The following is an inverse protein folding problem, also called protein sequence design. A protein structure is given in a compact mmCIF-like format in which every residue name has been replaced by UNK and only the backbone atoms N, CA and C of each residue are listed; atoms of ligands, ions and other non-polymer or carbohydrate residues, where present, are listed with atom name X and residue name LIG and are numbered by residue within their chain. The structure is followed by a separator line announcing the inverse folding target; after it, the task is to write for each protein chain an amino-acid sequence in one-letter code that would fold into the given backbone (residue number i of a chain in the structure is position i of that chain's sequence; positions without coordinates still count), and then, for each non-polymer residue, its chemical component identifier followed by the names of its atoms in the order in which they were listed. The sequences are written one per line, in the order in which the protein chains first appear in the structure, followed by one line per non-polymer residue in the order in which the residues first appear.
data_IF_253160750484
#
_entry.id   IF_253160750484
#
_cell.length_a   1.000
_cell.length_b   1.000
_cell.length_c   1.000
_cell.angle_alpha   90.00
_cell.angle_beta   90.00
_cell.angle_gamma   90.00
#
_symmetry.space_group_name_H-M   'P 1'
#
loop_
_entity.id
_entity.type
_entity.pdbx_description
1 polymer ?
#
# COMPACT_ATOMS: atom_id res chain seq x y z
N UNK A 1 17.38 -10.28 -23.50
CA UNK A 1 16.67 -11.06 -22.25
C UNK A 1 15.42 -11.04 -22.50
N UNK A 2 14.18 -11.52 -21.61
CA UNK A 2 13.29 -11.55 -21.38
C UNK A 2 12.75 -11.41 -20.27
N UNK A 3 11.94 -10.01 -20.45
CA UNK A 3 11.11 -9.14 -19.38
C UNK A 3 10.43 -10.49 -18.67
N UNK A 4 10.45 -9.88 -17.19
CA UNK A 4 10.12 -11.09 -16.69
C UNK A 4 8.50 -10.45 -16.63
N UNK A 5 7.43 -11.59 -16.70
CA UNK A 5 6.40 -11.35 -16.68
C UNK A 5 5.61 -11.05 -15.26
N UNK A 6 5.98 -10.77 -14.48
CA UNK A 6 5.56 -10.46 -13.25
C UNK A 6 5.19 -8.65 -13.26
N UNK A 7 5.57 -8.30 -14.20
CA UNK A 7 5.37 -6.48 -14.07
C UNK A 7 4.52 -6.46 -14.56
N UNK A 8 3.06 -6.81 -15.82
CA UNK A 8 2.33 -6.45 -16.24
C UNK A 8 1.09 -5.87 -14.90
N UNK A 9 1.22 -5.99 -14.18
CA UNK A 9 -0.02 -5.58 -13.42
C UNK A 9 0.24 -4.11 -12.67
N UNK A 10 1.56 -3.73 -12.70
CA UNK A 10 1.64 -2.47 -12.11
C UNK A 10 1.01 -1.32 -12.94
N UNK A 11 -0.10 -0.30 -12.21
CA UNK A 11 -0.70 0.67 -12.70
C UNK A 11 0.30 1.69 -13.52
N UNK A 12 1.39 2.10 -12.85
CA UNK A 12 2.70 2.46 -13.29
C UNK A 12 3.58 1.80 -14.47
N UNK A 13 3.16 2.81 -15.84
CA UNK A 13 3.85 1.99 -17.49
C UNK A 13 4.35 3.60 -17.47
N UNK A 14 5.92 3.32 -18.46
CA UNK A 14 6.57 3.97 -19.75
C UNK A 14 5.60 5.29 -19.92
N UNK A 15 4.31 5.19 -20.30
CA UNK A 15 3.61 5.28 -20.92
C UNK A 15 2.41 6.21 -20.55
N UNK A 16 2.68 6.27 -18.97
CA UNK A 16 1.12 6.34 -18.03
C UNK A 16 1.36 8.19 -18.13
N UNK A 17 2.37 8.70 -18.09
CA UNK A 17 3.13 10.00 -17.68
C UNK A 17 3.34 10.34 -19.08
N UNK A 18 3.12 10.16 -19.72
CA UNK A 18 3.56 10.55 -21.76
C UNK A 18 2.84 11.98 -22.17
N UNK A 19 1.89 12.60 -21.74
CA UNK A 19 1.32 14.03 -22.00
C UNK A 19 1.37 14.93 -20.83
N UNK A 20 2.01 14.35 -19.73
CA UNK A 20 2.33 15.29 -18.42
C UNK A 20 3.64 16.11 -19.27
N UNK A 21 3.74 17.43 -18.10
CA UNK A 21 5.54 18.47 -18.26
C UNK A 21 6.29 18.00 -17.56
N UNK A 22 7.19 17.81 -17.82
CA UNK A 22 8.76 17.57 -16.87
C UNK A 22 8.37 18.49 -15.87
N UNK A 23 8.86 18.52 -14.29
CA UNK A 23 8.78 19.72 -13.45
C UNK A 23 9.83 21.04 -13.76
N UNK A 24 10.64 20.56 -14.99
CA UNK A 24 11.53 22.29 -15.27
C UNK A 24 11.12 22.35 -16.59
N UNK A 25 10.35 22.41 -17.36
CA UNK A 25 9.95 22.46 -18.88
C UNK A 25 11.41 21.71 -19.66
N UNK A 26 12.07 20.67 -19.03
CA UNK A 26 13.33 20.39 -19.98
C UNK A 26 12.53 19.20 -20.34
N UNK A 27 12.20 19.10 -21.77
CA UNK A 27 11.53 17.49 -22.36
C UNK A 27 12.44 16.13 -22.37
N UNK A 28 11.50 14.96 -22.59
CA UNK A 28 12.54 13.88 -22.82
C UNK A 28 13.65 13.48 -23.59
N UNK A 29 14.48 13.34 -23.50
CA UNK A 29 15.16 12.85 -24.79
C UNK A 29 14.80 11.35 -25.75
N UNK A 30 14.81 10.98 -26.61
CA UNK A 30 14.42 9.77 -27.29
C UNK A 30 14.64 8.16 -26.36
N UNK A 31 15.15 7.99 -25.31
CA UNK A 31 15.41 7.17 -24.47
C UNK A 31 14.95 7.14 -22.96
N UNK A 32 14.28 8.48 -23.36
CA UNK A 32 13.81 9.07 -21.75
C UNK A 32 12.16 8.92 -21.58
N UNK A 33 11.42 8.51 -20.52
CA UNK A 33 10.26 8.71 -20.31
C UNK A 33 9.90 9.38 -19.05
N UNK A 34 8.54 9.96 -18.89
CA UNK A 34 8.45 10.57 -17.56
C UNK A 34 8.03 9.70 -16.58
N UNK A 35 8.88 9.98 -15.12
CA UNK A 35 7.84 9.29 -13.49
C UNK A 35 8.21 10.16 -12.66
N UNK A 36 6.91 10.03 -11.94
CA UNK A 36 6.91 10.73 -10.85
C UNK A 36 7.69 10.82 -9.69
N UNK A 37 7.74 11.95 -8.76
CA UNK A 37 8.33 12.62 -7.84
C UNK A 37 7.57 13.35 -7.03
N UNK A 38 7.83 13.15 -5.53
CA UNK A 38 7.16 13.41 -4.70
C UNK A 38 7.87 14.77 -4.60
N UNK A 39 7.07 16.28 -4.04
CA UNK A 39 7.37 17.60 -3.70
C UNK A 39 7.01 17.65 -2.37
N UNK A 40 8.59 17.17 -1.42
CA UNK A 40 8.70 16.76 -0.47
C UNK A 40 8.20 17.67 0.50
N UNK A 41 8.34 19.26 0.54
CA UNK A 41 8.25 20.39 1.35
C UNK A 41 8.32 21.93 1.00
N UNK A 42 8.23 23.24 1.02
CA UNK A 42 7.87 24.14 0.54
C UNK A 42 9.48 24.59 -0.21
N UNK A 43 10.41 24.26 0.47
CA UNK A 43 11.69 24.74 0.03
C UNK A 43 12.06 23.97 -1.42
N UNK A 44 12.00 22.85 -1.67
CA UNK A 44 11.52 22.47 -2.91
C UNK A 44 10.58 22.75 -3.82
N UNK A 45 9.53 23.30 -3.80
CA UNK A 45 8.16 24.15 -3.95
C UNK A 45 9.10 25.24 -4.80
N UNK A 46 9.46 25.48 -3.89
CA UNK A 46 10.24 27.17 -4.26
C UNK A 46 11.67 27.09 -4.80
N UNK A 47 12.19 26.18 -5.09
CA UNK A 47 13.48 25.81 -6.17
C UNK A 47 12.76 26.48 -7.22
N UNK A 48 14.15 27.31 -7.58
CA UNK A 48 13.75 28.18 -9.19
C UNK A 48 13.69 26.84 -10.08
N UNK A 49 14.44 25.92 -9.89
CA UNK A 49 14.32 24.25 -10.83
C UNK A 49 13.23 24.06 -11.41
N UNK A 50 12.16 24.43 -10.53
CA UNK A 50 10.47 23.59 -10.28
C UNK A 50 9.55 24.33 -11.24
N UNK A 51 8.93 24.58 -12.13
CA UNK A 51 7.61 25.21 -12.87
C UNK A 51 6.68 24.61 -11.62
N UNK A 52 6.09 25.72 -11.00
CA UNK A 52 4.64 25.32 -10.10
C UNK A 52 3.61 24.43 -10.99
N UNK A 53 3.77 25.39 -12.28
CA UNK A 53 2.69 25.10 -13.14
C UNK A 53 2.30 23.46 -13.59
N UNK A 54 3.69 22.91 -13.59
CA UNK A 54 3.93 21.80 -14.32
C UNK A 54 3.69 20.49 -13.30
N UNK A 55 3.48 21.07 -12.03
CA UNK A 55 3.17 19.89 -10.86
C UNK A 55 1.86 19.74 -10.86
N UNK A 56 1.36 18.04 -10.57
CA UNK A 56 0.17 17.74 -10.44
C UNK A 56 -0.21 17.89 -8.85
N UNK A 57 -1.28 17.40 -8.60
CA UNK A 57 -1.78 17.08 -7.40
C UNK A 57 -2.72 15.12 -7.12
N UNK A 58 -1.45 14.46 -6.97
CA UNK A 58 -2.21 13.58 -6.87
C UNK A 58 -3.04 13.50 -5.63
N UNK A 59 -3.73 12.12 -5.33
CA UNK A 59 -4.80 11.63 -4.25
C UNK A 59 -4.66 10.34 -3.70
N UNK A 60 -4.24 10.26 -2.36
CA UNK A 60 -4.12 9.16 -2.08
C UNK A 60 -4.68 9.40 -0.34
N UNK A 61 -5.83 8.50 -0.64
CA UNK A 61 -6.69 8.50 1.26
C UNK A 61 -7.05 9.79 1.21
N UNK A 62 -8.14 10.72 0.06
CA UNK A 62 -8.20 11.98 0.27
C UNK A 62 -7.00 13.40 0.61
N UNK A 63 -5.65 12.53 1.18
CA UNK A 63 -4.41 13.57 0.82
C UNK A 63 -3.99 13.57 -0.14
N UNK A 64 -3.75 15.12 -0.20
CA UNK A 64 -2.82 15.71 -1.47
C UNK A 64 -1.62 15.19 -1.49
N UNK A 65 -1.23 15.00 -2.44
CA UNK A 65 0.66 14.85 -2.67
C UNK A 65 0.62 15.73 -3.72
N UNK A 66 1.61 16.55 -3.80
CA UNK A 66 2.41 17.25 -4.43
C UNK A 66 3.22 16.39 -5.13
N UNK A 67 2.93 16.40 -6.90
CA UNK A 67 4.15 15.52 -7.46
C UNK A 67 4.75 16.07 -8.71
N UNK A 68 5.75 16.30 -9.04
CA UNK A 68 6.32 16.29 -10.21
C UNK A 68 6.66 14.90 -11.45
N UNK A 69 7.29 15.26 -12.50
CA UNK A 69 7.28 14.66 -13.32
C UNK A 69 8.79 14.84 -13.96
N UNK A 70 9.91 13.69 -13.66
CA UNK A 70 10.89 13.88 -14.36
C UNK A 70 11.60 12.46 -15.27
N UNK A 71 12.38 13.75 -16.30
CA UNK A 71 12.65 11.94 -17.42
C UNK A 71 13.90 11.66 -16.86
N UNK A 72 13.45 9.79 -17.23
CA UNK A 72 14.39 9.04 -16.59
C UNK A 72 14.48 8.12 -17.79
N UNK A 73 15.63 7.36 -17.96
CA UNK A 73 15.64 6.52 -18.74
C UNK A 73 15.02 5.02 -18.61
N UNK A 74 14.34 4.61 -19.42
CA UNK A 74 13.62 3.60 -19.48
C UNK A 74 13.63 2.76 -18.73
N UNK A 75 14.97 2.22 -18.93
CA UNK A 75 15.49 1.14 -18.06
C UNK A 75 15.62 1.33 -16.44
N UNK A 76 15.74 2.81 -15.79
CA UNK A 76 15.38 2.91 -14.42
C UNK A 76 13.54 3.08 -13.84
N UNK A 77 12.85 3.62 -14.83
CA UNK A 77 11.54 3.70 -14.60
C UNK A 77 11.00 3.61 -13.41
N UNK A 78 11.10 1.88 -13.46
CA UNK A 78 10.42 0.89 -12.29
C UNK A 78 10.89 1.38 -11.07
N UNK A 79 12.45 1.50 -10.76
CA UNK A 79 13.62 1.56 -9.97
C UNK A 79 12.99 2.87 -9.29
N UNK A 80 12.80 4.23 -10.21
CA UNK A 80 12.16 5.52 -10.03
C UNK A 80 10.93 5.25 -9.05
N UNK A 81 9.05 4.59 -10.25
CA UNK A 81 8.24 4.58 -9.19
C UNK A 81 8.28 4.13 -7.89
N UNK A 82 9.42 2.81 -7.77
CA UNK A 82 9.36 2.38 -6.37
C UNK A 82 9.89 3.16 -4.99
N UNK A 83 11.05 3.85 -5.44
CA UNK A 83 11.52 5.51 -4.70
C UNK A 83 10.11 6.01 -4.36
N UNK A 84 9.63 6.77 -5.62
CA UNK A 84 8.05 7.64 -5.48
C UNK A 84 7.30 6.86 -4.39
N UNK A 85 6.89 5.85 -4.19
CA UNK A 85 6.04 5.05 -3.76
C UNK A 85 6.58 4.96 -2.56
N UNK A 86 8.05 4.80 -1.95
CA UNK A 86 8.77 5.11 -0.54
C UNK A 86 8.29 6.32 -0.28
N UNK A 87 8.68 7.52 -0.63
CA UNK A 87 8.75 8.86 -1.04
C UNK A 87 7.26 9.64 -0.19
N UNK A 88 6.20 9.05 -1.38
CA UNK A 88 4.86 8.92 -0.80
C UNK A 88 4.32 8.23 0.46
N UNK A 89 5.08 7.35 0.64
CA UNK A 89 4.54 6.47 2.60
C UNK A 89 5.14 7.38 3.23
N UNK A 90 6.61 8.33 3.40
CA UNK A 90 7.50 8.98 4.18
C UNK A 90 6.44 10.19 4.47
N UNK A 91 5.94 10.70 2.82
CA UNK A 91 4.91 11.82 2.78
C UNK A 91 3.98 12.17 3.83
N UNK A 92 3.50 11.01 3.51
CA UNK A 92 1.79 11.27 4.11
C UNK A 92 2.38 10.83 5.78
N UNK A 93 3.28 9.60 5.98
CA UNK A 93 3.32 9.51 7.23
C UNK A 93 3.91 10.93 8.11
N UNK A 94 4.38 11.80 8.00
CA UNK A 94 4.81 13.36 8.38
C UNK A 94 3.47 14.03 8.99
N UNK A 95 2.53 13.69 7.70
CA UNK A 95 1.18 14.49 8.29
C UNK A 95 0.03 13.74 8.76
N UNK A 96 0.41 12.38 9.15
CA UNK A 96 -0.98 11.81 9.91
C UNK A 96 -0.01 11.03 11.17
N UNK A 97 -0.47 12.35 11.67
CA UNK A 97 -0.93 12.37 13.29
C UNK A 97 -1.87 10.90 13.49
N UNK A 98 -1.32 10.16 13.89
CA UNK A 98 -2.87 8.85 14.01
C UNK A 98 -4.01 9.15 13.92
N UNK A 99 -4.64 8.32 13.26
CA UNK A 99 -6.17 8.42 13.19
C UNK A 99 -6.27 7.86 11.63
N UNK A 100 -6.43 6.38 11.35
CA UNK A 100 -7.91 6.09 10.35
C UNK A 100 -7.64 4.89 10.35
N UNK A 101 -7.88 3.83 11.25
CA UNK A 101 -7.83 2.03 11.46
C UNK A 101 -6.71 1.88 12.19
N UNK A 102 -6.50 1.98 12.82
CA UNK A 102 -4.95 1.27 13.58
C UNK A 102 -5.63 0.06 13.01
N UNK A 103 -4.76 -0.93 12.50
CA UNK A 103 -4.49 -2.16 12.60
C UNK A 103 -4.89 -3.10 13.67
N UNK A 104 -4.96 -2.59 15.15
CA UNK A 104 -5.77 -2.87 16.38
C UNK A 104 -7.04 -3.02 16.01
N UNK A 105 -7.79 -1.55 15.31
CA UNK A 105 -8.93 -1.44 15.00
C UNK A 105 -9.81 -2.55 14.20
N UNK A 106 -8.67 -3.04 12.91
CA UNK A 106 -9.05 -3.69 12.23
C UNK A 106 -9.25 -5.19 12.60
N UNK A 107 -7.75 -5.68 13.19
CA UNK A 107 -8.25 -6.97 14.32
C UNK A 107 -8.79 -7.39 15.18
N UNK A 108 -9.44 -6.57 16.18
CA UNK A 108 -10.28 -6.32 16.67
C UNK A 108 -11.84 -6.40 16.48
N UNK A 109 -11.86 -5.81 15.56
CA UNK A 109 -13.29 -5.85 14.85
C UNK A 109 -13.73 -7.18 13.98
N UNK A 110 -12.70 -7.53 13.01
CA UNK A 110 -12.50 -8.88 13.12
C UNK A 110 -13.31 -9.88 14.13
N UNK A 111 -12.83 -9.49 15.37
CA UNK A 111 -13.11 -10.33 16.62
C UNK A 111 -14.57 -10.48 17.26
N UNK A 112 -15.54 -9.18 17.01
CA UNK A 112 -16.93 -9.15 17.17
C UNK A 112 -18.00 -9.57 16.29
N UNK A 113 -18.55 -10.86 16.27
CA UNK A 113 -19.68 -11.24 15.46
C UNK A 113 -20.98 -10.17 14.97
N UNK A 114 -20.07 -8.70 15.56
CA UNK A 114 -21.08 -7.35 14.76
C UNK A 114 -21.12 -7.19 13.13
N UNK A 115 -21.88 -7.57 12.53
CA UNK A 115 -22.35 -6.64 11.09
C UNK A 115 -21.62 -5.42 10.57
N UNK A 116 -20.38 -5.59 9.98
CA UNK A 116 -19.47 -4.27 9.30
C UNK A 116 -20.60 -3.50 8.79
N UNK A 117 -21.06 -2.57 9.02
CA UNK A 117 -21.46 -1.40 8.15
C UNK A 117 -20.54 -0.48 7.57
N UNK A 118 -20.14 -1.36 6.42
CA UNK A 118 -18.85 -0.92 5.35
C UNK A 118 -19.72 0.12 4.96
N UNK A 119 -19.55 0.92 4.93
CA UNK A 119 -20.26 2.87 4.32
C UNK A 119 -19.18 2.42 2.86
N UNK A 120 -19.95 1.98 2.05
CA UNK A 120 -19.39 1.67 0.65
C UNK A 120 -19.67 3.40 -0.01
N UNK A 121 -19.89 4.82 0.50
CA UNK A 121 -19.81 5.84 -0.03
C UNK A 121 -18.83 6.92 0.88
N UNK A 122 -18.00 6.27 1.65
CA UNK A 122 -17.28 7.24 2.18
C UNK A 122 -15.89 7.10 1.43
N UNK A 123 -15.77 6.93 -0.30
CA UNK A 123 -14.71 6.78 -0.97
C UNK A 123 -13.46 6.58 -0.80
N UNK A 124 -12.59 5.70 -0.19
CA UNK A 124 -11.33 5.83 -0.51
C UNK A 124 -10.95 5.28 -2.25
N UNK A 125 -9.90 5.91 -2.16
CA UNK A 125 -9.62 5.55 -4.10
C UNK A 125 -8.93 4.02 -4.20
N UNK A 126 -9.30 3.63 -5.41
CA UNK A 126 -9.16 2.32 -5.99
C UNK A 126 -7.61 1.79 -5.47
N UNK A 127 -6.81 3.05 -5.39
CA UNK A 127 -5.37 2.88 -5.24
C UNK A 127 -4.70 2.43 -4.23
N UNK A 128 -5.64 3.21 -3.08
CA UNK A 128 -5.31 2.60 -1.37
C UNK A 128 -5.81 1.29 -1.40
N UNK A 129 -6.91 1.23 -1.20
CA UNK A 129 -7.42 -0.34 -1.58
C UNK A 129 -6.18 -1.36 -1.52
N UNK A 130 -6.18 -0.89 -3.04
CA UNK A 130 -4.71 -1.31 -4.05
C UNK A 130 -3.96 -1.75 -2.52
N UNK A 131 -3.06 -1.23 -2.29
CA UNK A 131 -1.96 -0.61 -1.35
C UNK A 131 -1.67 -0.64 0.21
N UNK A 132 -3.57 -0.65 0.79
CA UNK A 132 -3.89 -1.90 1.71
C UNK A 132 -3.96 -2.75 2.06
N UNK A 133 -4.96 -3.93 1.03
CA UNK A 133 -4.57 -4.80 0.39
C UNK A 133 -3.36 -5.98 0.10
N UNK A 134 -2.28 -5.04 -0.71
CA UNK A 134 -0.40 -5.14 -0.84
C UNK A 134 -0.19 -5.43 0.44
N UNK A 135 -0.29 -4.20 1.40
CA UNK A 135 0.58 -4.43 2.71
C UNK A 135 -0.10 -5.04 3.74
N UNK A 136 -1.45 -5.73 3.89
CA UNK A 136 -2.55 -6.96 4.20
C UNK A 136 -1.47 -8.38 4.00
N UNK A 137 -1.38 -8.26 2.35
CA UNK A 137 -0.52 -9.22 1.78
C UNK A 137 0.43 -9.94 2.51
N UNK A 138 1.83 -8.78 2.09
CA UNK A 138 2.94 -8.50 2.84
C UNK A 138 2.77 -9.18 4.33
N UNK A 139 1.82 -8.35 5.30
CA UNK A 139 1.90 -9.04 6.46
C UNK A 139 1.88 -10.67 6.74
N UNK A 140 0.37 -10.74 6.02
CA UNK A 140 0.30 -12.62 6.15
C UNK A 140 1.43 -13.09 5.41
N UNK A 141 1.99 -12.65 4.70
CA UNK A 141 3.28 -13.34 4.17
C UNK A 141 4.25 -13.69 5.37
N UNK A 142 4.82 -12.76 6.00
CA UNK A 142 5.34 -12.31 6.90
C UNK A 142 5.07 -12.97 7.91
N UNK A 143 4.05 -13.37 8.53
CA UNK A 143 3.64 -14.02 9.52
C UNK A 143 3.33 -15.68 9.34
N UNK A 144 3.19 -15.92 7.82
CA UNK A 144 3.21 -17.39 7.03
C UNK A 144 4.41 -18.12 7.35
N UNK A 145 5.51 -16.84 6.95
CA UNK A 145 7.05 -17.32 6.91
C UNK A 145 7.33 -17.46 8.47
N UNK A 146 7.26 -16.86 9.14
CA UNK A 146 7.40 -16.72 10.81
C UNK A 146 6.73 -18.24 11.24
N UNK A 147 5.42 -18.41 10.88
CA UNK A 147 4.52 -19.41 11.54
C UNK A 147 3.27 -19.53 10.73
N UNK A 148 3.24 -21.00 9.77
CA UNK A 148 2.78 -21.71 8.94
C UNK A 148 1.25 -21.30 9.08
N UNK A 149 1.38 -22.01 10.18
CA UNK A 149 -0.46 -22.33 10.74
C UNK A 149 -1.14 -20.07 11.29
N UNK A 150 -0.51 -19.44 11.82
CA UNK A 150 -0.67 -18.63 11.83
C UNK A 150 -1.28 -17.41 10.82
N UNK A 151 -0.04 -17.81 9.59
CA UNK A 151 -0.43 -17.26 8.24
C UNK A 151 -1.63 -17.77 7.66
N UNK A 152 -1.84 -19.15 7.88
CA UNK A 152 -3.22 -19.61 7.10
C UNK A 152 -4.64 -18.92 7.71
N UNK A 153 -4.37 -18.87 9.15
CA UNK A 153 -5.77 -18.33 10.05
C UNK A 153 -5.63 -16.69 9.26
N UNK A 154 -4.93 -15.83 9.35
CA UNK A 154 -5.54 -14.70 8.50
C UNK A 154 -5.14 -14.42 7.32
N UNK A 155 -5.03 -15.81 6.21
CA UNK A 155 -4.88 -15.58 4.72
C UNK A 155 -6.64 -15.86 5.11
N UNK A 156 -6.95 -16.84 5.54
CA UNK A 156 -8.67 -17.28 5.61
C UNK A 156 -9.56 -16.03 6.22
N UNK A 157 -9.13 -15.38 6.76
CA UNK A 157 -10.02 -13.84 7.58
C UNK A 157 -9.71 -12.80 6.18
N UNK A 158 -8.70 -12.79 5.58
CA UNK A 158 -8.38 -11.87 4.45
C UNK A 158 -9.12 -12.53 3.55
N UNK A 159 -9.56 -13.38 3.01
CA UNK A 159 -9.83 -13.91 1.68
C UNK A 159 -12.09 -14.18 1.89
N UNK A 160 -12.28 -13.84 3.25
CA UNK A 160 -13.24 -14.17 3.49
C UNK A 160 -13.34 -12.85 4.77
N UNK A 161 -13.90 -11.61 4.24
CA UNK A 161 -13.75 -10.98 6.08
C UNK A 161 -14.95 -11.42 6.69
N UNK A 162 -16.16 -12.14 6.57
CA UNK A 162 -17.46 -13.00 6.97
C UNK A 162 -16.81 -14.32 7.59
N UNK A 163 -15.87 -14.35 7.59
CA UNK A 163 -15.93 -16.04 8.02
C UNK A 163 -15.81 -15.96 9.39
N UNK A 164 -16.62 -16.36 9.80
CA UNK A 164 -17.13 -17.06 11.23
C UNK A 164 -15.36 -18.11 11.88
N UNK A 165 -15.49 -17.67 13.45
CA UNK A 165 -14.29 -17.99 13.69
C UNK A 165 -14.38 -19.83 13.84
N UNK A 166 -15.65 -20.43 13.79
CA UNK A 166 -15.77 -21.73 14.03
C UNK A 166 -15.51 -22.13 12.22
N UNK A 167 -15.79 -21.46 11.71
CA UNK A 167 -15.81 -22.05 9.90
C UNK A 167 -13.92 -22.37 9.99
N UNK A 168 -13.28 -21.50 10.49
CA UNK A 168 -11.92 -20.87 10.34
C UNK A 168 -11.26 -22.29 11.01
N UNK A 169 -11.56 -22.63 12.29
CA UNK A 169 -11.70 -23.76 13.28
C UNK A 169 -11.54 -25.16 12.60
N UNK A 170 -12.86 -25.10 11.66
CA UNK A 170 -13.44 -26.64 10.97
C UNK A 170 -12.52 -26.39 10.19
N UNK A 171 -12.45 -25.37 8.87
CA UNK A 171 -11.41 -25.80 7.64
C UNK A 171 -9.84 -26.03 8.02
N UNK A 172 -9.37 -25.60 9.06
CA UNK A 172 -8.16 -25.90 9.54
C UNK A 172 -8.38 -27.46 10.69
N UNK A 173 -8.99 -28.36 10.72
CA UNK A 173 -9.11 -29.43 11.45
C UNK A 173 -8.51 -29.34 12.86
N UNK A 174 -9.27 -27.97 13.45
CA UNK A 174 -8.64 -28.02 14.76
C UNK A 174 -9.54 -27.96 16.26
N UNK A 175 -9.30 -28.36 17.39
CA UNK A 175 -10.39 -28.68 18.59
C UNK A 175 -10.77 -27.35 18.79
N UNK A 176 -12.16 -27.05 19.06
CA UNK A 176 -12.59 -25.33 19.75
C UNK A 176 -11.71 -25.14 19.83
N UNK A 177 -11.46 -25.37 21.44
CA UNK A 177 -10.22 -24.66 22.31
C UNK A 177 -9.22 -24.23 22.20
N UNK A 178 -8.46 -24.82 20.89
CA UNK A 178 -6.95 -24.76 20.48
C UNK A 178 -7.49 -23.50 19.53
N UNK A 179 -8.35 -23.77 18.30
CA UNK A 179 -8.73 -22.93 17.42
C UNK A 179 -9.00 -22.07 17.88
N UNK A 180 -9.72 -21.67 19.11
CA UNK A 180 -9.49 -19.60 19.71
C UNK A 180 -8.15 -19.40 20.00
N UNK A 181 -7.46 -20.33 20.35
CA UNK A 181 -6.39 -19.44 21.07
C UNK A 181 -5.18 -19.23 19.87
N UNK A 182 -5.41 -20.39 18.75
CA UNK A 182 -4.44 -19.89 17.86
C UNK A 182 -4.82 -18.90 17.26
N UNK A 183 -6.41 -18.31 16.90
CA UNK A 183 -6.45 -16.94 16.20
C UNK A 183 -5.96 -15.83 17.07
N UNK A 184 -6.20 -16.26 18.26
CA UNK A 184 -5.52 -14.81 19.56
C UNK A 184 -4.20 -14.81 18.69
N UNK A 185 -3.53 -15.86 18.66
CA UNK A 185 -1.75 -16.01 18.95
C UNK A 185 -1.51 -15.09 17.71
N UNK A 186 -2.13 -15.64 15.80
CA UNK A 186 -1.90 -15.70 14.76
C UNK A 186 -2.06 -14.12 14.81
N UNK A 187 -2.96 -13.19 15.05
CA UNK A 187 -3.40 -11.84 15.35
C UNK A 187 -2.21 -11.43 16.08
N UNK A 188 -2.30 -11.66 17.52
CA UNK A 188 -1.11 -10.66 18.21
C UNK A 188 0.49 -10.62 17.15
N UNK A 189 0.97 -12.18 16.58
CA UNK A 189 1.71 -11.96 15.73
C UNK A 189 2.11 -11.37 14.43
N UNK A 190 0.45 -10.85 13.95
CA UNK A 190 0.62 -9.84 12.80
C UNK A 190 0.64 -8.66 13.73
N UNK A 191 0.35 -8.07 14.96
CA UNK A 191 0.23 -6.89 15.32
C UNK A 191 1.84 -6.83 15.40
N UNK A 192 2.95 -7.50 16.04
CA UNK A 192 4.46 -7.31 16.37
C UNK A 192 4.98 -7.08 14.89
N UNK A 193 4.68 -8.22 13.81
CA UNK A 193 5.17 -8.42 12.50
C UNK A 193 5.02 -6.60 11.60
N UNK A 194 3.87 -6.11 12.20
CA UNK A 194 3.60 -4.74 11.73
C UNK A 194 4.52 -3.90 12.68
N UNK A 195 4.26 -4.14 13.58
CA UNK A 195 5.26 -2.85 14.13
C UNK A 195 7.01 -3.05 13.37
N UNK A 196 7.58 -3.95 13.35
CA UNK A 196 8.76 -4.57 12.70
C UNK A 196 8.56 -3.71 11.71
N UNK A 197 7.76 -4.00 10.56
CA UNK A 197 7.64 -3.52 9.00
C UNK A 197 7.72 -1.70 9.14
N UNK A 198 7.30 -1.30 10.30
CA UNK A 198 7.15 0.11 9.77
C UNK A 198 8.08 0.80 11.57
N UNK A 199 9.02 0.35 11.56
CA UNK A 199 9.79 1.10 12.26
C UNK A 199 11.39 1.27 10.98
#
# INVERSE_FOLDING_TARGET
MPINEQQRNSKYTPDRYKSEKPYNDVPCEPNQVLAPFVIRDKEMRQSKDINPNNLKTFKFSGKSVLVGFVPVNIEDFYNVVKIFNMDVKEYLNRYTKCNDLSLDEILDKMSSNEEVGFDPTGVDSHEEIIMMLETISELIEEVERRNKKYGQILRLIYENMDIAKQDIISTLGMKKTQGYAAIKKAQAMAKEVYRELNQ
#
